data_IF_345531850009
#
_entry.id   IF_345531850009
#
_cell.length_a   1.000
_cell.length_b   1.000
_cell.length_c   1.000
_cell.angle_alpha   90.00
_cell.angle_beta   90.00
_cell.angle_gamma   90.00
#
_symmetry.space_group_name_H-M   'P 1'
#
loop_
_entity.id
_entity.type
_entity.pdbx_description
1 polymer ?
#
# COMPACT_ATOMS: atom_id res chain seq x y z
N UNK A 1 -56.86 12.98 11.05
CA UNK A 1 -55.62 12.74 11.89
C UNK A 1 -54.89 11.47 10.95
N UNK A 2 -55.07 10.53 10.80
CA UNK A 2 -54.41 9.43 9.93
C UNK A 2 -53.49 9.62 8.72
N UNK A 3 -53.56 10.45 8.25
CA UNK A 3 -53.12 10.60 6.81
C UNK A 3 -52.06 11.92 6.96
N UNK A 4 -52.30 12.53 8.45
CA UNK A 4 -50.64 12.95 8.26
C UNK A 4 -49.55 12.59 8.69
N UNK A 5 -50.01 11.74 9.75
CA UNK A 5 -48.91 10.59 10.38
C UNK A 5 -48.00 9.66 8.79
N UNK A 6 -49.01 8.96 8.31
CA UNK A 6 -48.91 8.61 6.84
C UNK A 6 -47.50 9.39 6.55
N UNK A 7 -48.10 10.64 6.48
CA UNK A 7 -46.70 11.38 5.27
C UNK A 7 -45.68 11.59 6.43
N UNK A 8 -45.86 12.11 7.60
CA UNK A 8 -44.30 12.21 8.03
C UNK A 8 -43.88 10.66 8.16
N UNK A 9 -44.10 9.30 8.31
CA UNK A 9 -43.59 7.92 8.19
C UNK A 9 -42.77 8.15 6.60
N UNK A 10 -43.71 8.57 5.65
CA UNK A 10 -42.85 8.31 4.38
C UNK A 10 -41.73 9.40 4.13
N UNK A 11 -41.39 10.40 4.90
CA UNK A 11 -40.66 11.34 5.00
C UNK A 11 -39.68 11.12 5.85
N UNK A 12 -39.42 10.34 7.02
CA UNK A 12 -38.77 9.74 7.85
C UNK A 12 -38.07 8.69 7.31
N UNK A 13 -38.63 7.73 6.28
CA UNK A 13 -38.22 6.62 5.62
C UNK A 13 -37.35 7.06 4.28
N UNK A 14 -38.04 7.47 3.44
CA UNK A 14 -37.11 8.87 2.37
C UNK A 14 -35.83 9.36 3.00
N UNK A 15 -35.94 10.00 4.27
CA UNK A 15 -34.72 10.61 5.15
C UNK A 15 -33.58 9.45 5.34
N UNK A 16 -34.39 8.28 5.76
CA UNK A 16 -32.99 7.74 6.09
C UNK A 16 -32.53 6.52 4.80
N UNK A 17 -33.16 6.67 3.72
CA UNK A 17 -32.66 6.19 2.70
C UNK A 17 -31.59 7.27 1.87
N UNK A 18 -31.70 8.52 1.73
CA UNK A 18 -31.09 9.23 1.23
C UNK A 18 -29.97 9.73 2.00
N UNK A 19 -30.18 9.24 3.08
CA UNK A 19 -28.33 9.55 4.54
C UNK A 19 -27.62 8.70 4.53
N UNK A 20 -28.56 7.32 4.30
CA UNK A 20 -27.69 5.74 4.26
C UNK A 20 -26.61 5.69 2.49
N UNK A 21 -26.41 6.08 1.85
CA UNK A 21 -25.96 6.15 0.88
C UNK A 21 -25.01 7.06 0.28
N UNK A 22 -24.78 8.13 0.76
CA UNK A 22 -23.18 8.75 0.64
C UNK A 22 -22.23 7.97 0.66
N UNK A 23 -22.47 7.15 -0.21
CA UNK A 23 -20.75 6.17 -0.13
C UNK A 23 -20.05 7.01 -1.21
N UNK A 24 -18.94 7.95 -0.71
CA UNK A 24 -18.09 8.74 -1.30
C UNK A 24 -17.29 8.20 -1.96
N UNK A 25 -17.63 8.20 -3.30
CA UNK A 25 -16.84 7.12 -4.46
C UNK A 25 -15.33 6.65 -4.42
N UNK A 26 -14.86 6.97 -3.32
CA UNK A 26 -13.24 6.28 -2.96
C UNK A 26 -13.37 5.03 -2.02
N UNK A 27 -12.77 4.21 -2.42
CA UNK A 27 -12.73 2.84 -1.71
C UNK A 27 -12.28 3.03 -0.62
N UNK A 28 -12.96 2.55 0.18
CA UNK A 28 -12.15 2.83 1.98
C UNK A 28 -10.85 2.64 2.06
N UNK A 29 -10.13 1.28 0.98
CA UNK A 29 -9.01 1.07 1.15
C UNK A 29 -8.21 1.85 0.64
N UNK A 30 -8.73 2.53 -0.70
CA UNK A 30 -7.53 3.66 -1.19
C UNK A 30 -7.33 5.05 -0.43
N UNK A 31 -8.49 5.22 0.17
CA UNK A 31 -8.09 6.30 0.94
C UNK A 31 -7.28 5.87 2.27
N UNK A 32 -6.58 4.66 2.68
CA UNK A 32 -5.56 4.20 3.81
C UNK A 32 -4.70 4.51 3.30
N UNK A 33 -3.55 4.17 1.53
CA UNK A 33 -3.00 4.30 0.97
C UNK A 33 -2.87 6.02 0.52
N UNK A 34 -3.87 7.34 0.67
CA UNK A 34 -3.87 8.18 -0.58
C UNK A 34 -3.28 9.31 1.18
N UNK A 35 -3.83 9.07 2.42
CA UNK A 35 -4.02 10.13 3.13
C UNK A 35 -2.66 10.49 3.90
N UNK A 36 -1.68 10.32 3.51
CA UNK A 36 -0.47 10.88 3.92
C UNK A 36 0.68 10.44 3.50
N UNK A 37 1.80 10.78 3.39
CA UNK A 37 3.01 9.60 2.70
C UNK A 37 3.41 8.48 3.92
N UNK A 38 4.11 7.38 3.40
CA UNK A 38 4.63 6.37 3.88
C UNK A 38 5.95 6.65 4.06
N UNK A 39 6.52 6.63 5.47
CA UNK A 39 8.53 6.33 5.44
C UNK A 39 8.39 5.33 6.07
N UNK A 40 9.40 4.81 5.04
CA UNK A 40 10.09 3.65 5.64
C UNK A 40 10.59 3.33 6.83
N UNK A 41 9.99 2.42 7.82
CA UNK A 41 10.39 2.05 9.14
C UNK A 41 12.15 0.68 9.28
N UNK A 42 11.28 -0.35 8.49
CA UNK A 42 12.26 -1.72 8.49
C UNK A 42 12.11 -1.97 6.83
N UNK A 43 12.81 -3.26 6.82
CA UNK A 43 13.12 -3.74 5.48
C UNK A 43 13.74 -5.34 6.48
N UNK A 44 12.80 -6.39 5.91
CA UNK A 44 13.51 -7.76 6.56
C UNK A 44 13.25 -8.67 5.49
N UNK A 45 14.17 -9.52 5.25
CA UNK A 45 14.83 -10.00 4.31
C UNK A 45 14.52 -11.45 4.59
N UNK A 46 14.15 -12.66 4.29
CA UNK A 46 13.39 -13.95 5.02
C UNK A 46 14.25 -14.55 3.02
N UNK A 47 15.16 -15.41 3.56
CA UNK A 47 15.68 -16.35 2.30
C UNK A 47 14.98 -18.03 2.67
N UNK A 48 14.23 -19.03 1.90
CA UNK A 48 13.61 -19.85 1.36
C UNK A 48 14.21 -20.97 0.72
N UNK A 49 14.63 -22.25 1.43
CA UNK A 49 14.36 -23.18 0.43
C UNK A 49 13.42 -24.26 0.49
N UNK A 50 11.92 -24.61 -0.43
CA UNK A 50 10.99 -25.14 -0.31
C UNK A 50 10.42 -24.36 1.54
N UNK A 51 10.20 -25.21 2.45
CA UNK A 51 9.47 -24.90 3.61
C UNK A 51 10.38 -24.12 4.55
N UNK A 52 11.78 -24.47 4.13
CA UNK A 52 12.82 -23.55 5.44
C UNK A 52 13.41 -22.78 5.52
N UNK A 53 13.38 -21.86 6.59
CA UNK A 53 13.95 -20.54 6.21
C UNK A 53 15.35 -20.70 6.40
N UNK A 54 16.23 -20.65 5.64
CA UNK A 54 17.63 -20.58 5.46
C UNK A 54 18.42 -19.17 6.36
N UNK A 55 17.97 -18.12 5.91
CA UNK A 55 18.02 -16.47 6.50
C UNK A 55 17.22 -15.98 7.01
N UNK A 56 17.28 -15.42 7.72
CA UNK A 56 16.53 -13.81 7.85
C UNK A 56 17.34 -12.67 8.71
N UNK A 57 17.37 -11.46 7.90
CA UNK A 57 18.36 -10.80 8.16
C UNK A 57 17.09 -9.20 7.96
N UNK A 58 17.17 -8.52 9.19
CA UNK A 58 16.70 -7.28 9.16
C UNK A 58 17.72 -6.12 8.80
N UNK A 59 17.09 -5.08 7.77
CA UNK A 59 18.15 -4.24 7.36
C UNK A 59 17.36 -2.53 8.09
N UNK A 60 17.96 -2.20 8.58
CA UNK A 60 17.94 -0.77 9.33
C UNK A 60 18.47 0.15 8.44
N UNK A 61 18.31 0.85 7.57
CA UNK A 61 18.14 2.31 7.08
C UNK A 61 18.32 3.03 7.55
N UNK A 62 19.81 3.97 7.50
CA UNK A 62 20.17 5.08 8.43
C UNK A 62 19.16 6.33 7.51
N UNK A 63 18.94 6.84 6.37
CA UNK A 63 18.03 7.56 5.33
C UNK A 63 16.58 7.37 5.39
N UNK A 64 16.08 8.18 5.25
CA UNK A 64 14.44 8.94 5.45
C UNK A 64 13.87 7.98 3.55
N UNK A 65 13.16 6.97 3.67
CA UNK A 65 12.60 6.42 2.16
C UNK A 65 11.00 6.83 2.42
N UNK A 66 10.64 6.94 1.37
CA UNK A 66 9.21 7.95 1.21
C UNK A 66 8.11 7.26 0.15
N UNK A 67 7.30 6.76 0.37
CA UNK A 67 6.37 6.55 -0.41
C UNK A 67 5.01 6.91 -0.82
N UNK A 68 4.52 7.55 -1.24
CA UNK A 68 3.75 8.83 -1.52
C UNK A 68 2.62 8.25 -2.66
N UNK A 69 1.15 7.67 -2.06
CA UNK A 69 0.26 7.30 -3.20
C UNK A 69 -0.77 8.51 -3.31
N UNK A 70 -1.00 9.62 -4.76
CA UNK A 70 -2.16 9.96 -4.57
C UNK A 70 -3.62 9.29 -4.97
N UNK A 71 -4.84 10.19 -5.20
CA UNK A 71 -6.48 10.28 -5.28
C UNK A 71 -6.77 9.99 -6.94
N UNK A 72 -5.55 10.31 -7.52
CA UNK A 72 -4.90 10.28 -8.97
C UNK A 72 -4.38 8.99 -10.20
N UNK A 73 -4.33 7.96 -8.87
CA UNK A 73 -3.66 6.59 -8.49
C UNK A 73 -2.16 6.97 -9.63
N UNK A 74 -1.57 7.41 -8.99
CA UNK A 74 -0.01 8.20 -8.81
C UNK A 74 0.65 8.13 -8.47
N UNK A 75 1.68 7.38 -7.78
CA UNK A 75 2.51 7.36 -6.75
C UNK A 75 4.34 7.37 -7.08
N UNK A 76 5.06 7.89 -5.68
CA UNK A 76 6.43 8.39 -6.07
C UNK A 76 6.75 7.49 -4.78
N UNK A 77 8.25 6.84 -4.85
CA UNK A 77 9.26 6.64 -4.01
C UNK A 77 10.37 7.48 -3.83
N UNK A 78 10.83 8.38 -3.06
CA UNK A 78 11.94 8.90 -2.69
C UNK A 78 13.04 7.93 -2.34
N UNK A 79 14.51 8.07 -2.13
CA UNK A 79 15.56 7.61 -1.58
C UNK A 79 15.78 6.37 -1.50
N UNK A 80 14.86 5.68 -2.37
CA UNK A 80 15.26 3.76 -2.17
C UNK A 80 16.73 3.61 -2.48
N UNK A 81 16.52 2.52 -1.35
CA UNK A 81 17.84 2.00 -1.08
C UNK A 81 18.81 2.70 -0.61
N UNK A 82 18.47 3.95 -0.04
CA UNK A 82 18.74 5.39 0.40
C UNK A 82 20.34 5.77 -0.28
N UNK A 83 20.15 5.54 -1.98
CA UNK A 83 20.81 6.36 -3.28
C UNK A 83 20.31 7.28 -3.72
N UNK A 84 20.83 8.47 -3.65
CA UNK A 84 20.37 9.59 -4.48
C UNK A 84 20.14 9.70 -5.56
N UNK A 85 18.64 9.61 -5.79
CA UNK A 85 18.29 9.46 -7.67
C UNK A 85 17.17 10.60 -7.82
N UNK A 86 16.69 10.58 -8.81
CA UNK A 86 15.45 11.27 -9.23
C UNK A 86 14.28 11.09 -8.53
N UNK A 87 13.28 11.61 -8.29
CA UNK A 87 12.21 11.01 -7.66
C UNK A 87 11.20 10.09 -8.30
N UNK A 88 11.02 8.23 -7.80
CA UNK A 88 10.82 7.43 -8.57
C UNK A 88 9.13 7.98 -8.75
N UNK A 89 8.74 7.79 -10.16
CA UNK A 89 7.16 8.12 -10.20
C UNK A 89 7.14 6.89 -11.02
N UNK A 90 5.31 6.52 -10.65
CA UNK A 90 4.77 5.50 -11.56
C UNK A 90 2.77 6.02 -11.53
N UNK A 91 2.32 4.53 -11.63
CA UNK A 91 0.79 4.65 -11.47
C UNK A 91 0.86 3.21 -10.42
N UNK A 92 -0.04 3.08 -9.82
CA UNK A 92 -0.49 2.48 -8.36
C UNK A 92 -1.72 1.81 -8.83
N UNK A 93 -2.12 0.27 -8.39
CA UNK A 93 -3.63 -0.02 -8.39
C UNK A 93 -3.68 -1.14 -7.88
N UNK A 94 -4.71 -1.53 -7.41
CA UNK A 94 -4.85 -2.59 -6.40
C UNK A 94 -5.26 -3.75 -8.02
N UNK A 95 -4.60 -5.20 -6.94
CA UNK A 95 -5.38 -6.56 -7.37
C UNK A 95 -7.12 -6.23 -7.12
N UNK A 96 -8.00 -7.30 -8.34
CA UNK A 96 -9.25 -7.16 -7.73
C UNK A 96 -9.77 -7.53 -6.33
N UNK A 97 -9.04 -8.16 -5.61
CA UNK A 97 -9.38 -9.00 -4.74
C UNK A 97 -8.47 -8.00 -3.07
N UNK A 98 -7.75 -7.44 -3.84
CA UNK A 98 -7.42 -5.84 -2.54
C UNK A 98 -6.17 -6.49 -1.70
N UNK A 99 -5.59 -7.61 -2.16
CA UNK A 99 -4.49 -8.56 -1.70
C UNK A 99 -3.44 -8.02 -2.29
N UNK A 100 -3.00 -7.33 -3.44
CA UNK A 100 -1.37 -7.32 -3.69
C UNK A 100 -1.85 -5.65 -4.13
N UNK A 101 -0.91 -5.09 -3.57
CA UNK A 101 -0.23 -3.43 -4.44
C UNK A 101 0.56 -3.86 -5.77
N UNK A 102 -0.07 -3.15 -7.27
CA UNK A 102 0.65 -3.30 -8.13
C UNK A 102 1.07 -1.40 -8.75
N UNK A 103 2.34 -0.94 -8.13
CA UNK A 103 3.26 -0.16 -7.64
C UNK A 103 4.48 -0.08 -9.27
N UNK A 104 3.87 0.44 -10.23
CA UNK A 104 4.64 0.56 -11.86
C UNK A 104 6.02 1.48 -12.00
N UNK A 105 6.59 1.56 -10.69
CA UNK A 105 7.43 3.09 -10.56
C UNK A 105 8.90 2.12 -10.54
N UNK A 106 9.77 3.11 -11.35
CA UNK A 106 11.00 2.38 -11.28
C UNK A 106 11.84 2.73 -10.52
N UNK A 107 12.82 2.68 -9.57
CA UNK A 107 13.58 2.39 -9.24
C UNK A 107 15.32 2.28 -8.93
N UNK A 108 16.15 2.90 -9.17
CA UNK A 108 17.55 2.68 -9.36
C UNK A 108 18.09 1.57 -8.22
N UNK A 109 18.51 0.29 -7.94
CA UNK A 109 18.58 0.02 -6.57
C UNK A 109 20.51 0.18 -6.67
N UNK A 110 21.33 0.45 -7.74
CA UNK A 110 22.60 0.49 -7.86
C UNK A 110 22.65 1.66 -9.29
N UNK A 111 23.73 1.88 -9.54
CA UNK A 111 24.03 3.36 -10.40
C UNK A 111 23.92 2.62 -11.83
N UNK A 112 23.26 1.24 -11.91
CA UNK A 112 23.43 0.38 -13.26
C UNK A 112 22.21 -0.38 -13.09
N UNK A 113 21.06 -0.66 -12.19
CA UNK A 113 19.94 -1.27 -12.15
C UNK A 113 18.94 -0.94 -11.68
N UNK A 114 18.29 -0.55 -12.74
CA UNK A 114 16.76 -0.21 -12.89
C UNK A 114 15.92 -1.53 -12.50
N UNK A 115 14.85 -1.55 -11.17
CA UNK A 115 14.29 -2.17 -10.62
C UNK A 115 12.93 -1.79 -10.40
N UNK A 116 11.81 -2.81 -10.41
CA UNK A 116 10.09 -2.09 -10.12
C UNK A 116 10.18 -2.94 -8.62
N UNK A 117 10.45 -2.30 -7.18
CA UNK A 117 10.16 -3.06 -6.22
C UNK A 117 8.77 -3.69 -6.08
N UNK A 118 7.61 -2.82 -6.19
CA UNK A 118 5.87 -3.10 -5.68
C UNK A 118 5.66 -3.26 -7.24
N UNK A 119 5.91 -4.07 -8.25
CA UNK A 119 5.32 -4.17 -8.76
C UNK A 119 3.96 -5.46 -8.82
N UNK A 120 4.73 -6.12 -8.05
CA UNK A 120 3.45 -6.95 -7.45
C UNK A 120 3.92 -7.24 -5.97
N UNK A 121 3.15 -6.09 -5.40
CA UNK A 121 3.82 -6.52 -3.63
C UNK A 121 2.37 -6.95 -2.96
N UNK A 122 2.70 -7.94 -2.20
CA UNK A 122 1.35 -8.34 -0.99
C UNK A 122 1.12 -7.60 -0.08
N UNK A 123 -0.31 -7.30 0.07
CA UNK A 123 -0.62 -6.22 1.38
C UNK A 123 -0.76 -7.43 2.58
N UNK A 124 0.32 -7.10 3.70
CA UNK A 124 -0.12 -8.51 4.98
C UNK A 124 -0.19 -7.19 5.78
N UNK A 125 -0.41 -6.01 5.67
CA UNK A 125 -1.03 -5.43 6.74
C UNK A 125 -1.50 -3.79 5.86
N UNK A 126 -2.48 -3.15 6.32
CA UNK A 126 -2.98 -1.63 5.96
C UNK A 126 -3.70 -1.94 6.88
N UNK A 127 -3.37 -0.55 7.84
CA UNK A 127 -4.06 0.39 8.20
C UNK A 127 -3.81 1.87 8.43
N UNK A 128 -4.58 2.68 9.53
CA UNK A 128 -4.44 3.55 9.67
C UNK A 128 -2.99 4.18 9.72
N UNK A 129 -1.74 3.67 10.39
CA UNK A 129 -0.86 4.30 10.68
C UNK A 129 0.29 3.30 10.27
N UNK A 130 -0.09 1.93 9.67
CA UNK A 130 1.32 1.09 9.57
C UNK A 130 0.54 0.41 8.18
N UNK A 131 1.81 0.08 7.40
CA UNK A 131 1.56 -0.57 6.43
C UNK A 131 2.55 -1.75 5.96
N UNK A 132 2.48 -3.01 5.49
CA UNK A 132 3.46 -4.49 5.84
C UNK A 132 3.13 -4.48 3.99
N UNK A 133 4.31 -4.49 3.38
CA UNK A 133 4.48 -4.74 1.98
C UNK A 133 5.10 -6.29 2.00
N UNK A 134 5.37 -7.34 1.23
CA UNK A 134 5.83 -8.14 0.83
C UNK A 134 6.43 -8.24 -0.48
N UNK A 135 7.66 -7.67 -0.95
CA UNK A 135 7.83 -8.22 -2.30
C UNK A 135 8.97 -9.85 -2.63
N UNK A 136 9.15 -9.66 -4.37
CA UNK A 136 10.17 -10.71 -4.32
C UNK A 136 9.42 -12.25 -4.81
N UNK A 137 9.60 -13.01 -4.51
CA UNK A 137 9.04 -14.43 -4.63
C UNK A 137 8.34 -14.88 -3.44
N UNK A 138 6.39 -14.26 -3.49
CA UNK A 138 5.64 -14.33 -2.52
C UNK A 138 4.25 -15.23 -3.25
N UNK A 139 4.89 -15.71 -4.72
CA UNK A 139 4.06 -17.03 -5.03
C UNK A 139 3.45 -17.80 -4.48
N UNK A 140 2.07 -18.27 -4.24
CA UNK A 140 1.46 -19.45 -3.23
C UNK A 140 2.14 -20.84 -3.69
N UNK A 141 2.27 -20.71 -4.78
CA UNK A 141 2.93 -22.11 -5.46
C UNK A 141 4.10 -22.03 -5.27
N UNK A 142 5.03 -23.12 -5.00
CA UNK A 142 6.57 -22.35 -5.28
C UNK A 142 7.48 -24.27 -5.22
N UNK A 143 8.41 -24.07 -5.97
CA UNK A 143 9.13 -25.31 -5.88
C UNK A 143 9.46 -25.57 -4.36
N UNK A 144 9.74 -27.11 -4.21
CA UNK A 144 10.44 -27.32 -2.85
C UNK A 144 11.63 -27.51 -2.75
N UNK A 145 12.56 -26.95 -4.22
CA UNK A 145 14.14 -26.82 -4.47
C UNK A 145 14.49 -26.06 -5.14
N UNK A 146 13.46 -24.85 -5.15
CA UNK A 146 14.16 -23.58 -5.51
C UNK A 146 14.13 -22.67 -4.18
N UNK A 147 15.69 -21.86 -4.35
CA UNK A 147 15.69 -20.83 -3.51
C UNK A 147 14.71 -19.33 -3.76
N UNK A 148 14.21 -19.04 -3.03
CA UNK A 148 13.38 -18.06 -3.14
C UNK A 148 13.61 -16.52 -2.05
N UNK A 149 13.39 -15.63 -2.28
CA UNK A 149 13.75 -14.62 -1.60
C UNK A 149 12.38 -13.54 -0.74
N UNK A 150 12.19 -13.30 0.02
CA UNK A 150 11.30 -12.31 0.34
C UNK A 150 11.20 -10.92 1.16
N UNK A 151 11.25 -10.07 0.12
CA UNK A 151 11.42 -8.90 0.81
C UNK A 151 10.48 -8.46 1.31
N UNK A 152 10.15 -7.70 3.10
CA UNK A 152 9.20 -7.36 3.67
C UNK A 152 9.63 -6.31 3.73
N UNK A 153 9.04 -5.30 4.00
CA UNK A 153 9.08 -3.63 4.04
C UNK A 153 8.04 -2.89 4.60
N UNK A 154 8.13 -2.60 5.93
CA UNK A 154 6.85 -1.84 6.82
C UNK A 154 7.31 -0.13 7.00
N UNK A 155 5.89 0.25 7.06
CA UNK A 155 6.37 1.37 6.49
C UNK A 155 5.45 2.20 7.85
N UNK A 156 5.51 3.54 8.50
CA UNK A 156 4.49 4.27 9.29
C UNK A 156 3.87 5.20 8.35
N UNK A 157 2.92 5.56 8.38
CA UNK A 157 2.13 6.68 7.92
C UNK A 157 2.25 7.89 8.90
N UNK A 158 3.32 9.30 7.64
CA UNK A 158 3.29 10.28 8.51
C UNK A 158 2.26 11.47 8.24
N UNK A 159 1.84 11.95 8.77
CA UNK A 159 0.92 13.89 8.43
C UNK A 159 1.25 14.54 7.25
N UNK A 160 0.73 14.34 6.10
CA UNK A 160 1.07 15.62 5.32
C UNK A 160 0.93 16.93 6.23
N UNK A 161 1.98 17.17 5.55
CA UNK A 161 2.58 18.75 6.22
C UNK A 161 2.02 19.77 5.48
N UNK A 162 0.72 20.01 5.22
CA UNK A 162 0.22 21.54 4.40
C UNK A 162 0.94 22.72 5.08
N UNK A 163 2.53 22.57 4.29
CA UNK A 163 2.86 23.96 3.96
C UNK A 163 2.18 24.67 3.78
N UNK A 164 1.39 25.72 4.81
CA UNK A 164 0.42 27.14 4.62
C UNK A 164 1.58 28.39 4.15
#
# INVERSE_FOLDING_TARGET
MKKRYLLLLLVLITGFIVNSCKKTGQNPIETLFTGGYWQLASIEITQYTGNTQISDTTINETCSQVFTFKTDFTCTYANFNCQTQPLAAGKWSLSPNKLFLIADMVCDSTTTLAVKPFINAQIINLGLYSMVLNTGDIAPNYSLTRPRKIVKYGFIRQKSVSTN
#
